data_IF_006236052777
#
_entry.id   IF_006236052777
#
_cell.length_a   1.000
_cell.length_b   1.000
_cell.length_c   1.000
_cell.angle_alpha   90.00
_cell.angle_beta   90.00
_cell.angle_gamma   90.00
#
_symmetry.space_group_name_H-M   'P 1'
#
loop_
_entity.id
_entity.type
_entity.pdbx_description
1 polymer ?
#
# COMPACT_ATOMS: atom_id res chain seq x y z
N UNK A 1 9.38 18.68 -3.06
CA UNK A 1 9.37 19.66 -4.54
C UNK A 1 8.37 18.78 -5.57
N UNK A 2 9.04 17.42 -6.06
CA UNK A 2 7.63 17.07 -6.88
C UNK A 2 6.20 17.09 -7.03
N UNK A 3 5.66 16.85 -5.72
CA UNK A 3 4.18 17.21 -5.67
C UNK A 3 4.32 18.72 -5.87
N UNK A 4 5.07 19.36 -5.21
CA UNK A 4 4.39 21.29 -5.37
C UNK A 4 4.72 21.38 -7.07
N UNK A 5 5.68 20.89 -7.41
CA UNK A 5 5.69 20.93 -9.52
C UNK A 5 4.78 20.37 -9.82
N UNK A 6 3.88 19.47 -9.28
CA UNK A 6 2.81 18.38 -10.23
C UNK A 6 1.32 19.05 -9.93
N UNK A 7 0.88 19.94 -8.58
CA UNK A 7 0.11 20.06 -8.22
C UNK A 7 -0.39 21.33 -7.52
N UNK A 8 0.55 22.44 -7.65
CA UNK A 8 0.80 23.43 -7.38
C UNK A 8 0.62 23.53 -5.72
N UNK A 9 0.50 22.97 -5.20
CA UNK A 9 0.44 22.78 -3.46
C UNK A 9 1.40 21.67 -3.13
N UNK A 10 1.55 22.13 -1.74
CA UNK A 10 2.96 21.53 -0.64
C UNK A 10 1.80 20.83 -0.23
N UNK A 11 1.95 19.03 -0.72
CA UNK A 11 0.93 18.06 0.32
C UNK A 11 2.10 18.10 1.48
N UNK A 12 1.08 18.41 2.20
CA UNK A 12 1.61 17.62 3.81
C UNK A 12 1.71 15.85 3.59
N UNK A 13 3.50 15.87 4.12
CA UNK A 13 4.14 14.07 4.25
C UNK A 13 2.87 13.54 4.84
N UNK A 14 1.68 13.71 5.64
CA UNK A 14 0.87 12.80 6.07
C UNK A 14 -0.12 12.50 4.39
N UNK A 15 -0.49 13.19 3.90
CA UNK A 15 -1.60 13.61 2.78
C UNK A 15 -0.39 12.45 2.01
N UNK A 16 0.91 12.81 1.38
CA UNK A 16 1.66 11.82 0.47
C UNK A 16 1.96 10.71 1.14
N UNK A 17 2.46 10.76 2.02
CA UNK A 17 1.84 9.22 2.59
C UNK A 17 0.78 8.47 2.43
N UNK A 18 -0.34 8.81 2.70
CA UNK A 18 -1.79 8.25 2.27
C UNK A 18 -2.09 8.29 0.68
N UNK A 19 -1.47 9.05 0.02
CA UNK A 19 -1.48 8.98 -1.29
C UNK A 19 -0.84 7.60 -2.11
N UNK A 20 0.84 7.39 -1.36
CA UNK A 20 1.39 6.41 -1.57
C UNK A 20 0.41 5.20 -0.96
N UNK A 21 0.04 4.81 -0.10
CA UNK A 21 -0.62 4.00 0.30
C UNK A 21 -1.62 3.60 -0.53
N UNK A 22 -2.28 4.67 -0.63
CA UNK A 22 -3.59 4.30 -1.66
C UNK A 22 -3.14 3.93 -3.25
N UNK A 23 -1.88 4.45 -3.81
CA UNK A 23 -1.28 3.59 -4.86
C UNK A 23 -0.57 2.00 -4.78
N UNK A 24 -0.40 2.11 -3.41
CA UNK A 24 -0.14 0.19 -3.15
C UNK A 24 -1.44 -0.45 -3.32
N UNK A 25 -1.92 0.12 -2.66
CA UNK A 25 -3.73 -0.27 -2.55
C UNK A 25 -4.52 -0.92 -3.77
N UNK A 26 -4.03 0.49 -4.96
CA UNK A 26 -4.47 -0.07 -6.36
C UNK A 26 -3.75 -1.52 -6.50
N UNK A 27 -2.47 -1.28 -6.25
CA UNK A 27 -1.49 -2.12 -7.04
C UNK A 27 -1.77 -3.58 -6.28
N UNK A 28 -1.77 -3.70 -4.83
CA UNK A 28 -2.28 -4.84 -4.32
C UNK A 28 -3.68 -5.36 -4.81
N UNK A 29 -4.64 -4.58 -5.32
CA UNK A 29 -6.53 -4.77 -6.45
C UNK A 29 -5.57 -5.64 -7.46
N UNK A 30 -5.12 -4.65 -8.03
CA UNK A 30 -4.73 -5.29 -9.60
C UNK A 30 -4.17 -7.00 -9.53
N UNK A 31 -2.89 -6.61 -8.81
CA UNK A 31 -2.10 -7.75 -8.47
C UNK A 31 -3.16 -8.76 -8.41
N UNK A 32 -3.95 -9.00 -7.01
CA UNK A 32 -4.90 -9.65 -6.82
C UNK A 32 -5.60 -10.13 -8.57
N UNK A 33 -6.46 -9.34 -8.14
CA UNK A 33 -7.37 -9.81 -9.72
C UNK A 33 -6.73 -10.22 -10.45
N UNK A 34 -5.60 -10.13 -11.31
CA UNK A 34 -4.67 -10.32 -12.40
C UNK A 34 -4.09 -12.40 -11.67
N UNK A 35 -4.01 -12.66 -10.87
CA UNK A 35 -3.85 -13.69 -10.37
C UNK A 35 -5.06 -14.38 -10.24
N UNK A 36 -6.14 -13.96 -10.14
CA UNK A 36 -7.45 -14.78 -9.17
C UNK A 36 -8.04 -15.24 -10.53
N UNK A 37 -8.01 -14.92 -11.93
CA UNK A 37 -8.14 -14.88 -12.62
C UNK A 37 -7.15 -15.73 -13.55
N UNK A 38 -7.28 -16.91 -13.71
CA UNK A 38 -6.64 -18.27 -14.00
C UNK A 38 -6.10 -17.79 -15.34
N UNK A 39 -4.93 -17.86 -15.83
CA UNK A 39 -4.93 -17.70 -17.50
C UNK A 39 -4.24 -19.50 -17.84
N UNK A 40 -4.35 -19.44 -19.36
CA UNK A 40 -3.71 -20.68 -19.98
C UNK A 40 -1.87 -20.89 -19.23
N UNK A 41 -1.60 -19.72 -19.02
CA UNK A 41 0.34 -19.46 -18.68
C UNK A 41 0.34 -19.62 -16.97
N UNK A 42 -0.66 -19.09 -15.91
CA UNK A 42 -0.42 -19.10 -14.84
C UNK A 42 -1.30 -19.70 -13.90
N UNK A 43 -0.94 -20.64 -13.36
CA UNK A 43 -2.32 -21.54 -12.18
C UNK A 43 -1.48 -21.39 -10.96
N UNK A 44 -2.50 -20.66 -10.23
CA UNK A 44 -2.44 -20.18 -8.96
C UNK A 44 -2.69 -20.99 -8.36
N UNK A 45 -2.34 -22.50 -7.37
CA UNK A 45 -3.15 -23.27 -6.20
C UNK A 45 -3.42 -23.42 -4.97
N UNK A 46 -3.23 -21.70 -4.83
CA UNK A 46 -3.75 -21.30 -3.33
C UNK A 46 -4.56 -19.96 -3.57
N UNK A 47 -5.45 -19.99 -3.45
CA UNK A 47 -6.95 -18.79 -3.65
C UNK A 47 -6.65 -17.68 -2.53
N UNK A 48 -6.48 -17.99 -1.22
CA UNK A 48 -6.46 -17.57 0.11
C UNK A 48 -5.26 -16.13 0.30
N UNK A 49 -4.06 -16.19 -0.34
CA UNK A 49 -3.20 -14.90 -0.33
C UNK A 49 -4.04 -14.21 -1.26
N UNK A 50 -4.67 -14.33 -2.43
CA UNK A 50 -5.11 -13.23 -3.22
C UNK A 50 -6.26 -12.64 -2.81
N UNK A 51 -6.98 -13.12 -1.88
CA UNK A 51 -8.33 -12.86 -1.21
C UNK A 51 -7.75 -11.48 -0.01
N UNK A 52 -7.02 -12.21 0.60
CA UNK A 52 -6.13 -10.85 1.76
C UNK A 52 -5.64 -10.09 1.04
N UNK A 53 -5.02 -9.95 -0.18
CA UNK A 53 -4.31 -8.99 -1.05
C UNK A 53 -5.11 -7.43 -1.32
N UNK A 54 -6.54 -8.62 -1.98
CA UNK A 54 -7.97 -7.50 -2.22
C UNK A 54 -8.28 -6.74 -0.85
N UNK A 55 -8.67 -7.52 0.12
CA UNK A 55 -8.97 -7.03 1.03
C UNK A 55 -8.26 -5.77 1.63
N UNK A 56 -6.72 -5.61 1.89
CA UNK A 56 -5.70 -4.78 2.51
C UNK A 56 -5.44 -4.09 1.38
N UNK A 57 -5.57 -4.21 -0.35
CA UNK A 57 -5.71 -2.98 -0.75
C UNK A 57 -7.19 -2.09 -0.57
N UNK A 58 -7.78 -2.67 -1.04
CA UNK A 58 -9.32 -1.86 -0.36
C UNK A 58 -8.95 -1.03 0.61
N UNK A 59 -8.55 -1.96 1.72
CA UNK A 59 -8.25 -0.96 2.83
C UNK A 59 -7.57 0.04 2.61
N UNK A 60 -6.66 0.18 2.26
CA UNK A 60 -5.29 0.81 1.92
C UNK A 60 -6.43 2.52 0.83
N UNK A 61 -7.09 1.92 -0.29
CA UNK A 61 -7.44 2.87 -1.11
C UNK A 61 -9.32 3.36 0.02
N UNK A 62 -9.71 2.95 0.83
CA UNK A 62 -10.41 3.84 1.76
C UNK A 62 -9.41 4.70 2.86
N UNK A 63 -8.27 4.20 3.04
CA UNK A 63 -8.04 4.81 4.20
C UNK A 63 -7.71 6.16 4.21
N UNK A 64 -7.42 7.02 3.23
CA UNK A 64 -7.08 8.33 3.23
C UNK A 64 -8.80 9.12 3.21
N UNK A 65 -9.50 8.53 2.68
CA UNK A 65 -11.13 9.06 2.83
C UNK A 65 -11.40 8.81 4.47
N UNK A 66 -11.12 7.48 5.07
CA UNK A 66 -11.50 7.79 6.35
C UNK A 66 -10.59 8.48 7.44
N UNK A 67 -9.37 8.93 7.07
CA UNK A 67 -8.36 9.62 7.67
C UNK A 67 -8.75 11.23 7.77
N UNK A 68 -9.19 11.44 6.02
CA UNK A 68 -9.98 12.92 6.22
C UNK A 68 -11.55 13.15 6.86
N UNK A 69 -12.07 11.73 7.24
CA UNK A 69 -12.97 12.00 8.32
C UNK A 69 -13.22 12.29 9.76
N UNK A 70 -11.35 12.46 10.10
CA UNK A 70 -10.78 12.25 11.54
C UNK A 70 -10.44 10.79 12.01
N UNK A 71 -11.07 9.85 11.36
CA UNK A 71 -10.46 8.62 12.03
C UNK A 71 -9.44 8.33 11.84
N UNK A 72 -8.74 8.67 13.33
CA UNK A 72 -7.32 8.33 13.64
C UNK A 72 -6.91 7.19 13.51
N UNK A 73 -7.25 6.73 13.91
CA UNK A 73 -7.06 5.17 14.06
C UNK A 73 -6.68 4.50 12.55
N UNK A 74 -7.23 4.80 11.63
CA UNK A 74 -6.69 4.07 10.45
C UNK A 74 -5.72 4.51 10.03
N UNK A 75 -4.59 5.52 10.20
CA UNK A 75 -3.57 5.97 9.74
C UNK A 75 -2.95 4.50 10.40
N UNK A 76 -2.61 4.08 12.04
CA UNK A 76 -2.34 2.78 12.57
C UNK A 76 -2.68 1.64 11.71
N UNK A 77 -3.62 1.44 11.38
CA UNK A 77 -3.99 0.51 10.65
C UNK A 77 -3.32 0.27 8.88
N UNK A 78 -3.28 1.33 8.48
CA UNK A 78 -2.64 1.95 7.10
C UNK A 78 -0.90 1.34 7.58
N UNK A 79 -0.18 1.91 8.44
CA UNK A 79 1.29 1.74 8.71
C UNK A 79 1.63 0.27 9.05
N UNK A 80 0.47 -0.39 9.71
CA UNK A 80 0.46 -1.65 10.08
C UNK A 80 0.28 -2.72 8.86
N UNK A 81 -0.51 -2.26 8.00
CA UNK A 81 -0.51 -3.09 6.72
C UNK A 81 0.84 -2.50 5.80
N UNK A 82 1.55 -1.52 5.76
CA UNK A 82 2.14 -1.96 4.96
C UNK A 82 3.62 -2.25 5.30
N UNK A 83 3.85 -2.22 6.83
CA UNK A 83 4.70 -2.72 7.73
C UNK A 83 4.63 -4.82 7.14
N UNK A 84 3.30 -5.10 7.19
CA UNK A 84 3.04 -6.22 6.82
C UNK A 84 3.71 -6.96 5.72
N UNK A 85 3.07 -6.03 4.14
CA UNK A 85 3.62 -6.15 3.36
C UNK A 85 4.82 -5.99 3.14
N UNK A 86 5.29 -5.45 3.76
CA UNK A 86 7.36 -5.74 3.60
C UNK A 86 7.53 -6.73 4.03
N UNK A 87 7.20 -7.30 5.20
CA UNK A 87 7.79 -8.35 5.53
C UNK A 87 7.41 -9.19 4.50
N UNK A 88 6.13 -9.33 4.03
CA UNK A 88 6.09 -10.47 2.62
C UNK A 88 6.67 -10.17 1.73
N UNK A 89 7.50 -9.39 1.38
CA UNK A 89 8.06 -8.83 0.30
C UNK A 89 9.40 -9.11 0.26
N UNK A 90 10.07 -9.69 1.39
CA UNK A 90 11.32 -9.98 2.48
C UNK A 90 11.38 -11.49 2.19
N UNK A 91 9.82 -12.06 2.16
CA UNK A 91 9.45 -13.70 2.48
C UNK A 91 9.30 -14.21 0.73
N UNK A 92 9.01 -13.29 -0.14
CA UNK A 92 8.64 -13.83 -1.47
C UNK A 92 9.88 -13.42 -2.17
N UNK A 93 11.09 -13.50 -1.57
CA UNK A 93 12.61 -13.04 -2.31
C UNK A 93 13.50 -14.43 -1.36
N UNK A 94 12.77 -15.53 -1.24
CA UNK A 94 13.13 -16.39 -1.08
C UNK A 94 12.74 -17.89 -1.14
N UNK A 95 11.45 -17.96 -2.20
CA UNK A 95 11.10 -18.64 -3.21
C UNK A 95 10.18 -18.22 -3.94
N UNK A 96 10.91 -17.56 -5.13
CA UNK A 96 10.53 -16.89 -6.20
C UNK A 96 9.42 -17.56 -6.74
N UNK A 97 8.55 -16.90 -6.36
CA UNK A 97 6.81 -17.63 -7.23
C UNK A 97 6.95 -16.56 -8.49
N UNK A 98 5.47 -16.69 -9.30
CA UNK A 98 5.69 -15.97 -10.97
C UNK A 98 4.80 -14.34 -10.36
N UNK A 99 4.39 -14.25 -8.88
CA UNK A 99 3.82 -13.02 -8.20
C UNK A 99 5.28 -11.90 -7.50
N UNK A 100 6.60 -12.86 -7.83
CA UNK A 100 8.00 -12.03 -6.87
C UNK A 100 7.78 -10.29 -7.52
N UNK A 101 7.89 -10.52 -8.91
CA UNK A 101 7.64 -9.11 -9.46
C UNK A 101 6.89 -8.35 -8.85
N UNK A 102 5.65 -8.44 -9.13
CA UNK A 102 4.81 -7.70 -8.11
C UNK A 102 4.76 -7.38 -7.12
N UNK A 103 5.15 -8.64 -5.34
CA UNK A 103 5.92 -8.08 -4.96
C UNK A 103 6.97 -7.25 -4.34
N UNK A 104 7.58 -7.19 -5.24
CA UNK A 104 9.01 -6.37 -5.05
C UNK A 104 8.23 -4.99 -5.68
N UNK A 105 7.40 -4.36 -6.55
CA UNK A 105 6.98 -3.29 -6.98
C UNK A 105 5.99 -2.58 -5.49
N UNK A 106 5.18 -3.29 -5.08
CA UNK A 106 4.38 -3.32 -3.77
C UNK A 106 4.96 -2.85 -2.86
N UNK A 107 6.00 -3.63 -2.55
CA UNK A 107 7.37 -3.11 -1.41
C UNK A 107 7.84 -2.43 -1.66
N UNK A 108 8.65 -1.65 -2.66
CA UNK A 108 9.11 -0.27 -3.02
C UNK A 108 8.03 0.94 -2.49
N UNK A 109 6.92 1.02 -2.83
CA UNK A 109 5.73 1.54 -2.87
C UNK A 109 5.34 1.67 -1.30
N UNK A 110 5.72 1.04 -0.05
CA UNK A 110 4.86 0.97 0.99
C UNK A 110 6.27 0.86 1.63
N UNK A 111 7.88 1.16 1.08
CA UNK A 111 8.69 1.53 1.69
C UNK A 111 8.27 3.36 1.10
N UNK A 112 8.38 4.14 0.40
CA UNK A 112 8.13 5.09 -0.05
C UNK A 112 7.11 5.79 1.40
N UNK A 113 5.65 4.92 1.40
CA UNK A 113 4.50 5.38 2.07
C UNK A 113 5.10 5.47 3.89
N UNK A 114 5.58 4.98 3.93
CA UNK A 114 6.18 4.61 5.33
C UNK A 114 7.01 5.47 5.87
N UNK A 115 7.92 5.94 5.10
CA UNK A 115 9.14 7.09 5.28
C UNK A 115 8.37 8.20 5.63
N UNK A 116 6.92 8.33 5.08
CA UNK A 116 6.40 10.09 4.86
C UNK A 116 5.56 9.68 6.13
N UNK A 117 5.00 9.13 6.21
CA UNK A 117 3.61 8.58 7.38
C UNK A 117 4.54 8.67 8.82
N UNK A 118 5.39 7.78 9.07
CA UNK A 118 6.54 7.77 9.90
C UNK A 118 7.06 9.29 10.65
N UNK A 119 6.99 9.89 9.23
CA UNK A 119 7.75 11.35 9.64
C UNK A 119 7.39 12.03 10.89
N UNK A 120 7.61 12.48 11.60
CA UNK A 120 7.28 13.48 12.88
C UNK A 120 6.29 14.43 12.80
N UNK A 121 6.55 14.78 10.73
CA UNK A 121 5.55 16.45 10.60
C UNK A 121 4.49 15.24 10.34
N UNK A 122 4.39 14.30 9.94
CA UNK A 122 3.21 13.28 9.69
C UNK A 122 2.13 13.27 10.36
N UNK A 123 2.73 13.15 12.05
CA UNK A 123 2.24 13.00 13.12
C UNK A 123 1.74 14.19 13.62
N UNK A 124 2.52 15.24 13.35
CA UNK A 124 2.00 16.35 13.53
C UNK A 124 0.70 16.92 13.47
N UNK A 125 0.83 16.52 11.75
CA UNK A 125 -0.56 17.23 10.73
C UNK A 125 -1.82 15.62 11.15
N UNK A 126 -1.83 15.01 11.75
CA UNK A 126 -2.55 13.74 12.36
C UNK A 126 -3.24 14.47 13.62
N UNK A 127 -1.96 15.07 14.54
CA UNK A 127 -3.07 15.61 16.03
C UNK A 127 -3.65 16.84 15.67
N UNK A 128 -3.39 17.94 14.28
CA UNK A 128 -4.33 18.21 14.15
C UNK A 128 -5.99 18.27 13.81
#
# INVERSE_FOLDING_TARGET
MLFKFLTGTELGPLQTGLILSQLGGFVLVFTALFFMFPSESIIVTDEAPLIIFLIAGLMKIAAPILVGKGIKIVFWIVVGLSVLKLIESVLASIDPNPMFVWIIVTGVIEIGALIHLLNPKARAELRD
#
